data_IF_167492972872
#
_entry.id   IF_167492972872
#
_cell.length_a   1.000
_cell.length_b   1.000
_cell.length_c   1.000
_cell.angle_alpha   90.00
_cell.angle_beta   90.00
_cell.angle_gamma   90.00
#
_symmetry.space_group_name_H-M   'P 1'
#
loop_
_entity.id
_entity.type
_entity.pdbx_description
1 polymer ?
#
# COMPACT_ATOMS: atom_id res chain seq x y z
N UNK A 1 5.13 -23.27 -22.03
CA UNK A 1 4.90 -24.39 -21.14
C UNK A 1 5.51 -23.47 -20.09
N UNK A 2 4.04 -23.48 -18.72
CA UNK A 2 4.56 -23.30 -17.58
C UNK A 2 5.95 -24.11 -16.63
N UNK A 3 7.02 -23.27 -16.17
CA UNK A 3 8.25 -23.70 -15.61
C UNK A 3 7.80 -24.16 -14.27
N UNK A 4 7.69 -25.09 -13.43
CA UNK A 4 7.56 -25.38 -12.32
C UNK A 4 9.07 -25.01 -11.36
N UNK A 5 8.68 -24.19 -10.74
CA UNK A 5 9.35 -23.41 -9.73
C UNK A 5 9.61 -24.63 -8.74
N UNK A 6 10.69 -25.48 -8.18
CA UNK A 6 11.17 -26.41 -7.40
C UNK A 6 12.36 -25.61 -6.13
N UNK A 7 12.76 -24.64 -6.33
CA UNK A 7 13.47 -23.40 -5.32
C UNK A 7 13.10 -23.30 -4.32
N UNK A 8 13.68 -23.39 -3.18
CA UNK A 8 13.41 -23.71 -1.76
C UNK A 8 12.61 -21.91 -1.44
N UNK A 9 11.37 -21.64 -0.76
CA UNK A 9 10.31 -20.66 -0.66
C UNK A 9 10.48 -20.41 1.10
N UNK A 10 10.76 -19.38 0.72
CA UNK A 10 10.74 -19.16 2.66
C UNK A 10 9.77 -18.07 3.12
N UNK A 11 9.15 -18.17 3.92
CA UNK A 11 8.21 -17.24 5.08
C UNK A 11 9.01 -16.52 6.12
N UNK A 12 8.57 -15.42 6.54
CA UNK A 12 8.70 -14.87 7.49
C UNK A 12 8.93 -15.77 8.93
N UNK A 13 7.74 -16.97 8.92
CA UNK A 13 8.07 -18.05 9.90
C UNK A 13 8.93 -19.22 9.49
N UNK A 14 9.52 -19.19 9.10
CA UNK A 14 10.52 -20.32 8.48
C UNK A 14 11.79 -19.50 8.79
N UNK A 15 12.36 -18.53 9.25
CA UNK A 15 13.69 -17.75 9.72
C UNK A 15 13.64 -17.45 11.34
N UNK A 16 14.84 -17.25 11.33
CA UNK A 16 15.21 -16.34 12.85
C UNK A 16 16.37 -15.59 12.49
N UNK A 17 16.26 -14.11 13.08
CA UNK A 17 17.59 -13.51 13.16
C UNK A 17 18.64 -13.91 14.07
N UNK A 18 19.88 -14.16 14.03
CA UNK A 18 20.72 -14.74 14.26
C UNK A 18 21.61 -13.74 15.10
N UNK A 19 21.45 -13.48 16.55
CA UNK A 19 22.15 -12.45 17.56
C UNK A 19 24.04 -11.96 17.13
N UNK A 20 24.42 -11.24 16.95
CA UNK A 20 25.71 -10.81 16.94
C UNK A 20 26.12 -9.98 17.85
N UNK A 21 27.72 -9.69 18.47
CA UNK A 21 28.00 -9.42 18.90
C UNK A 21 28.19 -7.84 18.67
N UNK A 22 27.40 -7.10 19.86
CA UNK A 22 27.15 -5.56 19.44
C UNK A 22 27.69 -4.52 20.19
N UNK A 23 28.35 -3.81 19.96
CA UNK A 23 28.79 -2.41 21.15
C UNK A 23 27.58 -1.49 21.75
N UNK A 24 26.52 -1.77 20.97
CA UNK A 24 25.10 -0.72 21.87
C UNK A 24 25.00 -1.38 23.00
N UNK A 25 24.31 -0.31 23.78
CA UNK A 25 24.13 -0.55 25.09
C UNK A 25 22.23 -0.67 25.83
N UNK A 26 22.03 0.28 25.35
CA UNK A 26 20.56 0.52 24.86
C UNK A 26 19.83 0.51 23.77
N UNK A 27 18.32 -0.11 23.91
CA UNK A 27 17.94 -0.38 22.53
C UNK A 27 17.08 1.29 22.02
N UNK A 28 17.17 2.14 23.05
CA UNK A 28 17.82 4.18 22.96
C UNK A 28 18.84 4.15 21.93
N UNK A 29 19.55 3.51 21.89
CA UNK A 29 20.63 4.09 20.97
C UNK A 29 20.57 3.58 19.25
N UNK A 30 19.55 3.32 19.00
CA UNK A 30 19.16 2.58 17.70
C UNK A 30 18.34 3.78 17.06
N UNK A 31 19.07 3.48 15.83
CA UNK A 31 18.18 4.82 14.94
C UNK A 31 17.40 4.06 13.72
N UNK A 32 16.18 4.16 14.10
CA UNK A 32 14.97 3.78 13.05
C UNK A 32 15.28 3.99 11.85
N UNK A 33 15.44 5.71 11.45
CA UNK A 33 15.47 6.66 10.38
C UNK A 33 16.01 6.20 9.41
N UNK A 34 15.70 6.52 7.81
CA UNK A 34 16.43 6.08 7.00
C UNK A 34 16.47 6.67 6.02
N UNK A 35 17.41 7.47 4.90
CA UNK A 35 17.84 8.57 4.46
C UNK A 35 17.96 7.87 2.97
N UNK A 36 17.09 8.13 2.14
CA UNK A 36 17.06 7.63 0.47
C UNK A 36 17.11 8.49 -0.77
N UNK A 37 17.67 8.30 -1.96
CA UNK A 37 17.50 9.17 -2.88
C UNK A 37 17.29 8.39 -4.08
N UNK A 38 16.04 8.75 -4.68
CA UNK A 38 15.42 7.47 -5.62
C UNK A 38 15.72 7.98 -7.02
N UNK A 39 15.88 6.51 -7.45
CA UNK A 39 16.57 6.67 -8.88
C UNK A 39 16.20 7.25 -9.84
N UNK A 40 14.48 7.30 -10.07
CA UNK A 40 13.95 7.96 -11.28
C UNK A 40 13.51 9.46 -10.88
N UNK A 41 12.88 10.08 -9.76
CA UNK A 41 12.76 10.76 -9.28
C UNK A 41 13.26 11.85 -9.08
N UNK A 42 14.55 11.32 -8.30
CA UNK A 42 16.02 12.26 -8.00
C UNK A 42 15.72 12.72 -6.33
N UNK A 43 14.19 12.67 -6.12
CA UNK A 43 13.97 13.03 -4.60
C UNK A 43 14.61 12.31 -3.46
N UNK A 44 14.74 13.08 -2.72
CA UNK A 44 15.24 12.10 -1.44
C UNK A 44 14.67 12.46 0.16
N UNK A 45 13.98 11.39 0.22
CA UNK A 45 13.64 10.86 1.54
C UNK A 45 14.34 10.37 3.20
N UNK A 46 13.86 10.99 4.21
CA UNK A 46 13.90 10.68 5.43
C UNK A 46 12.97 10.75 5.87
N UNK A 47 12.94 9.45 7.11
CA UNK A 47 12.31 9.07 7.77
C UNK A 47 11.99 7.77 8.24
N UNK A 48 11.17 6.77 9.43
CA UNK A 48 11.01 5.36 9.49
C UNK A 48 10.43 5.06 8.45
N UNK A 49 11.11 3.93 7.73
CA UNK A 49 10.26 3.28 6.58
C UNK A 49 9.37 2.36 6.90
N UNK A 50 8.50 3.01 7.67
CA UNK A 50 7.08 1.88 7.90
C UNK A 50 6.15 2.57 6.85
N UNK A 51 5.14 1.84 6.05
CA UNK A 51 4.15 2.72 5.23
C UNK A 51 2.97 1.97 5.68
N UNK A 52 1.70 2.86 6.00
CA UNK A 52 0.69 2.31 6.30
C UNK A 52 0.02 2.31 5.16
N UNK A 53 -0.70 1.31 4.56
CA UNK A 53 -1.33 -0.17 3.52
C UNK A 53 -2.22 1.64 2.74
N UNK A 54 -2.41 1.18 1.56
CA UNK A 54 -3.76 1.95 1.38
C UNK A 54 -4.99 1.58 0.80
N UNK A 55 -5.23 1.02 2.00
CA UNK A 55 -7.15 0.16 2.32
C UNK A 55 -7.72 1.48 2.88
N UNK A 56 -8.63 1.14 1.92
CA UNK A 56 -9.76 1.84 2.52
C UNK A 56 -9.89 2.18 4.04
N UNK A 57 -9.99 1.17 5.04
CA UNK A 57 -10.10 0.51 6.37
C UNK A 57 -8.62 1.53 7.20
N UNK A 58 -7.40 1.62 6.74
CA UNK A 58 -6.01 1.80 7.19
C UNK A 58 -5.31 2.92 6.56
N UNK A 59 -5.44 3.67 5.68
CA UNK A 59 -4.63 4.47 4.74
C UNK A 59 -5.73 5.91 4.85
N UNK A 60 -6.36 5.83 5.88
CA UNK A 60 -6.89 7.46 5.93
C UNK A 60 -6.17 8.74 6.35
N UNK A 61 -6.77 9.78 6.29
CA UNK A 61 -6.26 10.75 6.45
C UNK A 61 -5.78 11.31 8.07
N UNK A 62 -6.45 10.41 9.37
CA UNK A 62 -6.26 10.45 10.34
C UNK A 62 -4.91 9.61 10.93
N UNK A 63 -4.95 8.73 9.93
CA UNK A 63 -3.71 7.78 10.05
C UNK A 63 -2.32 7.95 9.85
N UNK A 64 -2.52 9.20 8.91
CA UNK A 64 -1.59 9.95 8.50
C UNK A 64 -1.26 11.03 9.46
N UNK A 65 -2.05 11.76 9.95
CA UNK A 65 -1.56 12.52 11.32
C UNK A 65 -1.42 11.76 12.41
N UNK A 66 -1.69 10.64 12.53
CA UNK A 66 -0.95 10.24 13.76
C UNK A 66 0.65 9.67 13.64
N UNK A 67 0.65 9.12 12.10
CA UNK A 67 1.99 8.41 11.71
C UNK A 67 2.97 9.40 11.01
N UNK A 68 2.64 11.03 10.78
CA UNK A 68 3.46 12.00 10.73
C UNK A 68 4.50 12.05 11.94
N UNK A 69 3.64 12.23 13.44
CA UNK A 69 4.51 12.57 14.58
C UNK A 69 5.43 11.48 14.74
N UNK A 70 5.86 9.99 14.34
CA UNK A 70 6.53 9.33 14.14
C UNK A 70 7.41 9.25 12.76
N UNK A 71 6.95 9.60 12.04
CA UNK A 71 8.78 9.88 11.00
C UNK A 71 7.70 8.74 9.70
N UNK A 72 7.28 8.32 10.13
CA UNK A 72 6.55 7.54 9.54
C UNK A 72 5.43 7.90 8.14
N UNK A 73 5.24 6.90 7.12
CA UNK A 73 4.71 6.87 5.55
C UNK A 73 3.23 6.24 5.23
N UNK A 74 2.00 7.25 4.67
CA UNK A 74 1.37 6.45 4.72
C UNK A 74 0.54 6.34 3.15
N UNK A 75 0.51 5.55 2.59
CA UNK A 75 -0.50 5.33 1.23
C UNK A 75 -1.82 5.77 1.47
N UNK A 76 -2.58 7.43 0.79
CA UNK A 76 -3.71 7.04 1.17
C UNK A 76 -4.06 5.92 0.50
N UNK A 77 -5.71 5.69 0.59
CA UNK A 77 -6.27 4.85 -0.12
C UNK A 77 -7.05 6.05 -1.15
N UNK A 78 -7.81 5.35 -1.83
CA UNK A 78 -8.21 6.23 -3.43
C UNK A 78 -9.42 6.57 -3.60
N UNK A 79 -9.88 6.51 -2.52
CA UNK A 79 -11.12 7.10 -2.46
C UNK A 79 -11.98 8.61 -1.46
N UNK A 80 -10.80 9.01 -0.89
CA UNK A 80 -11.10 10.36 -0.79
C UNK A 80 -11.68 11.36 -2.08
N UNK A 81 -12.42 12.37 -1.91
CA UNK A 81 -12.55 13.33 -3.14
C UNK A 81 -11.19 14.73 -3.00
N UNK A 82 -11.45 15.09 -3.91
CA UNK A 82 -10.48 16.27 -4.30
C UNK A 82 -10.46 17.55 -3.13
N UNK A 83 -11.54 17.53 -2.33
CA UNK A 83 -12.07 18.46 -1.65
C UNK A 83 -11.67 17.90 -0.21
N UNK A 84 -11.86 16.57 0.10
CA UNK A 84 -11.34 16.16 1.16
C UNK A 84 -9.96 15.97 1.33
N UNK A 85 -9.29 15.60 0.55
CA UNK A 85 -7.81 16.28 -0.24
C UNK A 85 -7.21 17.60 0.18
N UNK A 86 -7.59 18.92 -0.17
CA UNK A 86 -7.74 20.53 -0.09
C UNK A 86 -7.65 20.36 1.40
N UNK A 87 -8.81 19.96 2.37
CA UNK A 87 -8.99 20.10 3.79
C UNK A 87 -8.54 19.54 4.43
N UNK A 88 -7.52 18.28 3.86
CA UNK A 88 -6.30 17.64 4.73
C UNK A 88 -4.94 18.47 4.66
N UNK A 89 -5.22 18.93 3.54
CA UNK A 89 -3.77 19.42 3.07
C UNK A 89 -3.81 21.14 3.77
N UNK A 90 -5.03 21.79 4.06
CA UNK A 90 -4.85 22.77 5.06
C UNK A 90 -4.82 22.64 6.41
N UNK A 91 -5.53 21.79 6.99
CA UNK A 91 -5.55 21.35 8.23
C UNK A 91 -4.34 20.25 9.13
N UNK A 92 -3.82 19.75 8.20
CA UNK A 92 -2.38 18.82 7.99
C UNK A 92 -1.24 18.95 7.23
N UNK A 93 -0.63 20.41 7.03
CA UNK A 93 0.13 20.66 6.31
C UNK A 93 1.65 19.62 6.21
N UNK A 94 2.04 19.50 7.56
CA UNK A 94 2.95 18.57 8.13
C UNK A 94 3.03 17.36 7.81
N UNK A 95 1.86 16.92 7.30
CA UNK A 95 1.99 15.52 6.75
C UNK A 95 2.36 14.83 5.65
N UNK A 96 2.01 16.04 4.58
CA UNK A 96 2.47 16.05 3.15
C UNK A 96 3.87 15.81 2.64
N UNK A 97 4.62 15.50 3.51
CA UNK A 97 5.94 15.19 2.87
C UNK A 97 6.27 13.47 3.20
N UNK A 98 5.18 12.77 4.15
CA UNK A 98 4.91 11.89 4.25
C UNK A 98 3.85 10.50 3.85
N UNK A 99 3.13 11.26 2.75
CA UNK A 99 1.61 10.61 2.44
C UNK A 99 1.91 10.47 0.93
N UNK A 100 1.23 9.37 -0.14
CA UNK A 100 1.42 9.18 -1.14
C UNK A 100 -0.19 9.20 -1.68
N UNK A 101 -0.33 9.97 -2.64
CA UNK A 101 -1.46 9.80 -3.59
C UNK A 101 -1.68 8.66 -4.19
N UNK A 102 -2.89 7.11 -3.90
CA UNK A 102 -2.96 6.08 -4.42
C UNK A 102 -3.75 6.17 -5.60
N UNK A 103 -3.63 5.17 -6.66
CA UNK A 103 -4.06 5.18 -7.95
C UNK A 103 -4.23 3.75 -8.69
N UNK A 104 -4.76 3.68 -9.20
CA UNK A 104 -5.39 2.33 -10.31
C UNK A 104 -4.35 2.67 -11.67
N UNK A 105 -4.96 1.88 -12.84
CA UNK A 105 -4.84 1.91 -13.92
C UNK A 105 -5.80 2.45 -14.89
N UNK A 106 -6.81 2.83 -14.12
CA UNK A 106 -8.08 3.63 -15.02
C UNK A 106 -7.87 4.84 -15.42
N UNK A 107 -8.63 5.21 -16.65
CA UNK A 107 -8.65 6.47 -16.83
C UNK A 107 -9.24 7.74 -15.82
N UNK A 108 -9.90 7.58 -15.11
CA UNK A 108 -11.18 8.30 -13.55
C UNK A 108 -9.58 7.89 -12.72
N UNK A 109 -9.48 7.01 -12.19
CA UNK A 109 -7.87 6.90 -11.59
C UNK A 109 -7.26 8.29 -11.94
N UNK A 110 -6.50 8.29 -12.95
CA UNK A 110 -5.41 8.83 -13.34
C UNK A 110 -6.06 10.32 -13.68
N UNK A 111 -7.28 10.43 -13.93
CA UNK A 111 -7.84 12.35 -13.81
C UNK A 111 -7.71 12.28 -12.09
N UNK A 112 -8.61 11.82 -11.30
CA UNK A 112 -8.51 12.14 -10.07
C UNK A 112 -7.58 12.00 -9.32
N UNK A 113 -6.43 11.21 -9.69
CA UNK A 113 -4.75 11.08 -8.86
C UNK A 113 -4.11 13.13 -9.39
N UNK A 114 -4.10 13.15 -10.96
CA UNK A 114 -3.89 14.17 -11.76
C UNK A 114 -4.13 15.66 -10.68
N UNK A 115 -5.97 15.75 -10.58
CA UNK A 115 -6.32 16.72 -9.70
C UNK A 115 -5.88 17.31 -8.73
N UNK A 116 -5.37 15.94 -7.69
CA UNK A 116 -5.29 15.76 -6.33
C UNK A 116 -3.93 16.50 -6.36
N UNK A 117 -2.78 16.19 -7.32
CA UNK A 117 -1.45 16.17 -7.15
C UNK A 117 -1.24 17.69 -7.81
N UNK A 118 -1.87 18.14 -8.48
CA UNK A 118 -1.90 20.08 -9.01
C UNK A 118 -3.03 20.84 -8.15
N UNK A 119 -3.46 20.37 -7.31
CA UNK A 119 -4.08 20.79 -6.58
C UNK A 119 -3.78 21.12 -5.12
N UNK A 120 -2.48 20.03 -4.73
CA UNK A 120 -1.66 19.72 -3.64
C UNK A 120 -0.40 19.41 -3.64
N UNK A 121 -0.12 20.44 -4.54
CA UNK A 121 1.64 20.07 -5.11
C UNK A 121 2.90 19.61 -3.89
N UNK A 122 2.76 19.99 -2.39
CA UNK A 122 3.86 19.21 -1.34
C UNK A 122 3.50 18.29 -1.63
N UNK A 123 2.45 17.29 -2.24
CA UNK A 123 2.09 15.59 -2.14
C UNK A 123 3.31 15.49 -3.34
N UNK A 124 4.70 14.44 -2.93
CA UNK A 124 5.43 14.14 -4.09
C UNK A 124 5.33 12.68 -3.85
N UNK A 125 4.53 12.02 -3.54
CA UNK A 125 4.67 10.70 -3.67
C UNK A 125 3.32 9.97 -4.31
N UNK A 126 3.44 8.78 -5.24
CA UNK A 126 2.22 8.33 -5.86
C UNK A 126 2.75 6.88 -5.62
N UNK A 127 1.34 6.37 -5.13
CA UNK A 127 0.91 4.70 -5.13
C UNK A 127 0.42 4.51 -6.02
N UNK A 128 0.85 3.58 -7.51
CA UNK A 128 0.07 2.71 -8.44
C UNK A 128 -0.23 1.35 -7.76
N UNK A 129 -0.79 1.07 -7.78
CA UNK A 129 -1.56 -0.18 -6.86
C UNK A 129 -2.58 -1.12 -8.17
N UNK A 130 -1.81 -2.03 -8.51
CA UNK A 130 -3.24 -3.03 -9.18
C UNK A 130 -2.69 -4.11 -8.26
N UNK A 131 -3.53 -5.19 -8.68
CA UNK A 131 -3.55 -6.60 -8.42
C UNK A 131 -2.36 -7.35 -8.89
N UNK A 132 -1.70 -7.30 -10.05
CA UNK A 132 -1.32 -7.82 -11.13
C UNK A 132 -0.48 -7.02 -11.90
N UNK A 133 0.91 -6.54 -11.69
CA UNK A 133 1.79 -5.81 -11.69
C UNK A 133 2.65 -6.44 -13.20
N UNK A 134 2.20 -7.39 -13.46
CA UNK A 134 3.03 -8.01 -14.71
C UNK A 134 2.44 -8.02 -15.90
N UNK A 135 1.25 -6.85 -15.85
CA UNK A 135 0.66 -6.60 -17.35
C UNK A 135 1.24 -5.68 -18.00
N UNK A 136 1.58 -5.35 -19.07
CA UNK A 136 1.77 -4.60 -20.20
C UNK A 136 1.37 -3.21 -20.05
N UNK A 137 0.27 -3.78 -19.90
CA UNK A 137 -0.95 -2.48 -19.49
C UNK A 137 -0.59 -1.60 -18.24
N UNK A 138 -0.15 -2.35 -17.65
CA UNK A 138 0.57 -1.30 -15.71
C UNK A 138 1.85 -1.13 -16.49
N UNK A 139 2.61 -1.40 -16.87
CA UNK A 139 3.99 -1.21 -17.29
C UNK A 139 3.78 0.21 -18.21
N UNK A 140 2.50 0.31 -19.26
CA UNK A 140 3.12 1.43 -20.01
C UNK A 140 2.04 2.42 -18.93
N UNK A 141 1.40 2.07 -18.14
CA UNK A 141 0.63 3.25 -17.48
C UNK A 141 1.86 3.76 -16.35
N UNK A 142 2.79 2.71 -16.12
CA UNK A 142 3.80 3.44 -15.04
C UNK A 142 4.96 4.60 -15.97
N UNK A 143 5.00 4.24 -17.57
CA UNK A 143 5.80 4.99 -18.49
C UNK A 143 4.77 6.45 -18.23
N UNK A 144 3.80 6.05 -18.66
CA UNK A 144 2.82 7.29 -18.43
C UNK A 144 2.70 7.84 -17.67
N UNK A 145 2.77 7.94 -16.39
CA UNK A 145 2.80 8.86 -15.00
C UNK A 145 3.57 9.20 -14.98
N UNK A 146 5.24 8.80 -15.20
CA UNK A 146 6.52 9.32 -14.03
C UNK A 146 6.85 10.37 -15.96
N UNK A 147 6.00 10.11 -17.13
CA UNK A 147 6.16 11.50 -18.45
C UNK A 147 5.04 12.52 -17.46
N UNK A 148 4.25 12.26 -16.67
CA UNK A 148 3.12 13.29 -16.72
C UNK A 148 3.84 13.77 -15.31
N UNK A 149 4.36 12.81 -14.17
CA UNK A 149 4.94 13.27 -13.23
C UNK A 149 6.74 13.48 -12.56
N UNK A 150 7.18 13.77 -13.69
CA UNK A 150 8.95 13.49 -13.72
C UNK A 150 9.38 13.52 -12.12
N UNK A 151 8.96 14.61 -11.18
CA UNK A 151 9.66 14.74 -10.41
C UNK A 151 8.85 14.30 -8.74
N UNK A 152 7.90 13.46 -9.07
CA UNK A 152 7.28 12.79 -8.19
C UNK A 152 7.93 11.63 -8.01
N UNK A 153 7.94 10.52 -6.17
CA UNK A 153 8.50 9.69 -6.08
C UNK A 153 7.87 8.57 -6.80
N UNK A 154 7.93 7.47 -7.58
CA UNK A 154 6.93 6.40 -7.81
C UNK A 154 7.02 5.12 -7.41
N UNK A 155 5.72 4.81 -6.54
CA UNK A 155 5.91 3.11 -6.08
C UNK A 155 4.37 2.59 -7.19
N UNK A 156 5.03 1.38 -7.39
CA UNK A 156 4.11 0.80 -8.19
C UNK A 156 4.34 -0.58 -8.00
N UNK A 157 3.17 -1.78 -7.98
CA UNK A 157 3.10 -2.65 -7.63
C UNK A 157 1.66 -3.61 -8.17
N UNK A 158 1.57 -4.83 -7.51
CA UNK A 158 2.67 -5.43 -7.04
C UNK A 158 3.03 -6.73 -7.57
N UNK A 159 4.22 -6.98 -7.34
CA UNK A 159 5.18 -8.09 -8.25
C UNK A 159 6.00 -9.42 -7.15
N UNK A 160 6.22 -9.92 -7.35
CA UNK A 160 7.04 -11.42 -6.64
C UNK A 160 8.00 -11.70 -6.97
N UNK A 161 8.68 -11.42 -8.16
CA UNK A 161 9.83 -11.73 -8.91
C UNK A 161 10.45 -10.40 -9.47
N UNK A 162 12.02 -10.75 -9.48
CA UNK A 162 13.28 -9.58 -9.96
C UNK A 162 13.03 -9.06 -11.02
N UNK A 163 12.65 -9.91 -12.55
CA UNK A 163 12.39 -9.11 -13.66
C UNK A 163 11.59 -8.39 -13.90
N UNK A 164 10.42 -8.59 -13.30
CA UNK A 164 9.26 -7.52 -13.15
C UNK A 164 9.41 -6.16 -12.19
N UNK A 165 10.31 -6.65 -10.95
CA UNK A 165 10.80 -5.69 -10.32
C UNK A 165 12.16 -4.65 -11.26
N UNK A 166 12.74 -5.03 -12.05
CA UNK A 166 13.61 -4.58 -13.53
C UNK A 166 12.86 -3.77 -13.88
N UNK A 167 11.79 -4.68 -14.33
CA UNK A 167 10.97 -3.73 -15.58
C UNK A 167 10.07 -2.07 -15.05
N UNK A 168 9.82 -2.44 -14.13
CA UNK A 168 9.10 -1.61 -13.78
C UNK A 168 9.89 -0.27 -13.38
N UNK A 169 11.39 -0.63 -12.11
CA UNK A 169 12.09 0.51 -12.37
C UNK A 169 12.91 1.07 -13.29
N UNK A 170 13.27 0.43 -14.90
CA UNK A 170 13.14 1.04 -15.79
C UNK A 170 12.48 1.80 -16.37
N UNK A 171 11.14 1.49 -16.62
CA UNK A 171 9.64 2.15 -17.06
C UNK A 171 9.30 3.37 -16.20
N UNK A 172 10.15 3.62 -15.09
CA UNK A 172 9.83 4.84 -14.32
C UNK A 172 9.62 4.83 -12.69
N UNK A 173 9.25 3.45 -12.15
CA UNK A 173 9.12 3.22 -10.97
C UNK A 173 10.01 3.53 -10.02
N UNK A 174 9.90 4.13 -8.92
CA UNK A 174 10.97 4.55 -7.74
C UNK A 174 11.61 3.20 -6.92
N UNK A 175 10.43 2.91 -6.04
CA UNK A 175 10.34 2.14 -5.22
C UNK A 175 9.09 0.77 -5.92
N UNK A 176 9.72 -0.62 -5.65
CA UNK A 176 8.55 -1.73 -6.20
C UNK A 176 7.91 -2.15 -4.77
N UNK A 177 6.52 -2.32 -4.98
CA UNK A 177 5.59 -2.85 -4.25
C UNK A 177 5.71 -4.39 -4.84
N UNK A 178 5.85 -5.10 -3.47
CA UNK A 178 6.34 -6.67 -4.05
C UNK A 178 5.44 -7.42 -2.38
N UNK A 179 4.74 -7.98 -2.91
CA UNK A 179 3.70 -8.72 -2.52
C UNK A 179 3.92 -10.41 -2.38
N UNK A 180 4.03 -10.75 -1.43
CA UNK A 180 3.97 -12.59 -1.17
C UNK A 180 6.00 -12.62 -1.41
N UNK A 181 6.96 -12.51 -0.46
CA UNK A 181 7.70 -12.25 -0.43
C UNK A 181 8.44 -12.47 1.12
N UNK A 182 9.87 -12.58 1.59
CA UNK A 182 10.27 -12.74 3.22
C UNK A 182 10.66 -11.82 3.51
N UNK A 183 10.41 -10.25 2.82
CA UNK A 183 10.56 -9.10 3.47
C UNK A 183 12.04 -8.59 3.37
N UNK A 184 13.00 -9.63 3.49
CA UNK A 184 14.41 -9.70 3.59
C UNK A 184 15.40 -8.20 2.76
N UNK A 185 15.45 -7.54 3.10
CA UNK A 185 16.38 -6.57 2.20
C UNK A 185 15.00 -5.47 2.00
N UNK A 186 14.32 -5.29 2.41
CA UNK A 186 12.93 -4.21 1.96
C UNK A 186 13.81 -3.16 2.74
N UNK A 187 13.49 -1.96 1.44
CA UNK A 187 13.71 -0.58 2.12
C UNK A 187 12.37 0.39 3.31
N UNK A 188 11.45 -0.19 2.16
CA UNK A 188 10.39 -0.18 3.37
C UNK A 188 9.14 -0.93 3.68
N UNK A 189 8.36 -1.15 4.49
CA UNK A 189 7.73 -2.46 5.17
C UNK A 189 6.29 -1.64 4.66
N UNK A 190 5.38 -2.13 4.43
CA UNK A 190 3.53 -1.67 4.25
C UNK A 190 2.96 -2.99 5.14
N UNK A 191 2.30 -2.29 6.01
CA UNK A 191 1.57 -2.85 7.31
C UNK A 191 -0.39 -2.49 6.81
N UNK A 192 -0.74 -3.38 6.30
CA UNK A 192 -2.55 -3.13 6.94
C UNK A 192 -2.80 -3.82 8.35
N UNK A 193 -3.27 -5.39 8.15
CA UNK A 193 -3.81 -5.81 9.56
C UNK A 193 -3.41 -5.44 10.95
N UNK A 194 -1.89 -4.79 11.03
CA UNK A 194 -1.06 -4.58 12.01
C UNK A 194 -1.96 -3.29 12.71
N UNK A 195 -2.20 -2.16 11.29
CA UNK A 195 -2.77 -0.94 11.89
C UNK A 195 -4.68 -1.09 11.73
N UNK A 196 -4.87 -2.16 11.43
CA UNK A 196 -6.65 -2.29 11.32
C UNK A 196 -6.86 -2.26 13.17
N UNK A 197 -8.16 -1.69 13.53
CA UNK A 197 -8.80 -2.09 14.69
C UNK A 197 -8.73 -0.62 15.59
N UNK A 198 -7.83 0.43 14.59
CA UNK A 198 -7.29 1.54 15.69
C UNK A 198 -8.46 2.89 15.81
N UNK A 199 -8.45 3.51 16.53
CA UNK A 199 -9.28 4.56 16.40
C UNK A 199 -9.28 5.46 15.30
N UNK A 200 -8.16 5.53 14.26
CA UNK A 200 -8.33 6.20 13.57
C UNK A 200 -8.50 5.26 11.76
N UNK A 201 -8.64 4.31 12.19
CA UNK A 201 -8.98 3.51 11.01
C UNK A 201 -10.73 4.13 10.52
N UNK A 202 -10.99 4.29 9.09
CA UNK A 202 -11.95 3.82 8.47
C UNK A 202 -13.33 2.81 9.18
N UNK A 203 -14.59 2.71 9.26
CA UNK A 203 -15.42 1.48 9.93
C UNK A 203 -15.72 1.79 10.75
N UNK A 204 -17.42 1.84 11.35
CA UNK A 204 -17.70 1.27 12.64
C UNK A 204 -17.65 0.63 13.70
N UNK A 205 -17.42 0.83 14.75
CA UNK A 205 -17.06 -0.06 16.02
C UNK A 205 -18.47 -0.97 16.42
N UNK A 206 -18.24 -1.97 16.13
CA UNK A 206 -19.04 -2.66 16.70
C UNK A 206 -18.93 -3.96 17.82
N UNK A 207 -20.02 -3.85 18.29
CA UNK A 207 -19.96 -5.06 19.57
C UNK A 207 -20.64 -5.91 19.50
N UNK A 208 -19.66 -7.16 19.35
CA UNK A 208 -20.03 -8.50 19.65
C UNK A 208 -19.77 -9.77 20.59
N UNK A 209 -20.01 -10.59 21.74
CA UNK A 209 -20.07 -11.16 22.72
C UNK A 209 -19.33 -9.81 23.45
N UNK A 210 -19.65 -8.56 24.28
CA UNK A 210 -19.09 -8.01 24.95
C UNK A 210 -17.60 -7.07 24.51
N UNK A 211 -17.52 -7.47 22.81
CA UNK A 211 -16.15 -7.13 22.89
C UNK A 211 -16.06 -5.75 21.57
N UNK A 212 -15.61 -4.98 21.75
CA UNK A 212 -15.49 -4.32 20.80
C UNK A 212 -14.16 -4.71 19.28
N UNK A 213 -15.27 -4.71 18.39
CA UNK A 213 -14.64 -5.27 17.05
C UNK A 213 -14.27 -3.94 15.77
N UNK A 214 -13.76 -3.83 15.07
CA UNK A 214 -13.52 -2.53 13.43
C UNK A 214 -13.75 -3.52 12.06
N UNK A 215 -14.45 -3.48 11.68
CA UNK A 215 -14.12 -4.21 10.13
C UNK A 215 -13.18 -3.64 9.45
N UNK A 216 -12.64 -5.10 9.51
CA UNK A 216 -11.33 -4.87 8.20
C UNK A 216 -11.68 -5.54 7.05
N UNK A 217 -11.15 -5.49 6.05
CA UNK A 217 -11.47 -6.52 4.37
C UNK A 217 -10.49 -6.33 3.57
N UNK A 218 -9.85 -7.11 2.50
CA UNK A 218 -9.08 -7.12 1.45
C UNK A 218 -9.72 -5.73 0.45
N UNK A 219 -8.98 -5.09 -0.61
CA UNK A 219 -9.67 -4.09 -1.20
C UNK A 219 -10.13 -5.30 -2.60
N UNK A 220 -9.71 -6.27 -2.92
CA UNK A 220 -10.51 -7.25 -3.44
C UNK A 220 -11.72 -7.74 -3.05
N UNK A 221 -11.92 -7.74 -1.94
CA UNK A 221 -13.30 -8.85 -1.12
C UNK A 221 -14.57 -8.36 -1.93
N UNK A 222 -15.80 -9.12 -1.94
CA UNK A 222 -17.13 -8.90 -1.75
C UNK A 222 -17.76 -7.22 -1.03
N UNK A 223 -17.42 -7.31 0.13
CA UNK A 223 -17.19 -6.14 0.83
C UNK A 223 -16.78 -4.60 0.01
N UNK A 224 -15.43 -4.83 -0.52
CA UNK A 224 -14.92 -3.36 -0.94
C UNK A 224 -15.65 -3.16 -2.85
N UNK A 225 -15.85 -4.40 -3.34
CA UNK A 225 -16.40 -4.53 -4.38
C UNK A 225 -17.80 -3.96 -4.78
N UNK A 226 -18.68 -4.73 -3.86
CA UNK A 226 -20.40 -3.91 -3.31
C UNK A 226 -19.92 -2.05 -3.00
N UNK A 227 -19.18 -2.08 -2.30
CA UNK A 227 -18.92 -0.58 -1.75
C UNK A 227 -18.36 0.47 -2.96
N UNK A 228 -17.31 0.28 -3.66
CA UNK A 228 -16.89 0.97 -4.37
C UNK A 228 -16.64 0.43 -6.19
N UNK A 229 -17.48 -0.55 -6.25
CA UNK A 229 -17.76 -0.74 -7.98
C UNK A 229 -19.39 -1.12 -7.94
N UNK A 230 -20.30 -1.35 -7.51
CA UNK A 230 -21.27 -1.38 -7.48
C UNK A 230 -21.46 -3.18 -7.45
N UNK A 231 -20.67 -3.65 -7.06
CA UNK A 231 -20.66 -5.25 -7.28
C UNK A 231 -19.63 -6.15 -7.80
N UNK A 232 -19.52 -7.77 -7.49
CA UNK A 232 -18.97 -8.34 -8.08
C UNK A 232 -19.14 -8.82 -9.35
N UNK A 233 -18.62 -8.29 -10.41
CA UNK A 233 -18.45 -9.00 -11.65
C UNK A 233 -18.27 -10.28 -11.99
N UNK A 234 -19.14 -10.91 -13.05
CA UNK A 234 -20.18 -12.13 -12.88
C UNK A 234 -18.60 -13.10 -13.48
N UNK A 235 -17.31 -12.55 -14.06
CA UNK A 235 -16.30 -13.26 -14.46
C UNK A 235 -14.95 -13.17 -13.56
N UNK A 236 -15.72 -12.65 -12.03
CA UNK A 236 -14.67 -12.49 -11.26
C UNK A 236 -14.55 -14.13 -10.67
N UNK A 237 -12.96 -14.36 -9.96
CA UNK A 237 -12.69 -15.72 -9.02
C UNK A 237 -13.86 -15.94 -8.16
N UNK A 238 -14.13 -14.52 -6.97
CA UNK A 238 -15.15 -14.48 -6.40
C UNK A 238 -16.33 -14.99 -6.26
N UNK A 239 -16.98 -14.90 -7.44
CA UNK A 239 -18.44 -14.77 -7.66
C UNK A 239 -18.24 -16.54 -8.29
N UNK A 240 -17.29 -17.00 -8.68
CA UNK A 240 -16.84 -17.95 -9.36
C UNK A 240 -16.89 -19.54 -8.29
N UNK A 241 -16.23 -18.74 -6.84
CA UNK A 241 -15.90 -19.89 -6.15
C UNK A 241 -16.82 -19.36 -4.89
N UNK A 242 -18.06 -18.31 -5.13
CA UNK A 242 -18.83 -19.10 -4.33
C UNK A 242 -19.83 -20.10 -4.14
N UNK A 243 -19.39 -21.18 -4.16
CA UNK A 243 -20.18 -21.85 -3.68
C UNK A 243 -21.79 -21.57 -2.65
N UNK A 244 -23.18 -21.60 -2.93
CA UNK A 244 -24.23 -21.48 -2.12
C UNK A 244 -23.82 -22.26 -0.60
N UNK A 245 -23.07 -21.34 0.56
CA UNK A 245 -22.99 -22.05 1.62
C UNK A 245 -24.42 -22.00 2.60
N UNK A 246 -25.41 -22.91 2.02
CA UNK A 246 -26.69 -23.30 2.35
C UNK A 246 -26.59 -23.53 3.90
N UNK A 247 -25.35 -23.90 4.70
CA UNK A 247 -25.08 -24.66 5.77
C UNK A 247 -23.60 -23.74 6.42
N UNK A 248 -23.82 -23.36 7.17
CA UNK A 248 -22.69 -22.39 8.47
C UNK A 248 -21.82 -23.57 9.16
N UNK A 249 -22.31 -24.70 9.07
CA UNK A 249 -21.51 -25.71 10.02
C UNK A 249 -19.86 -26.02 9.43
N UNK A 250 -19.69 -25.58 8.65
CA UNK A 250 -18.55 -25.70 7.36
C UNK A 250 -17.23 -25.05 7.81
N UNK A 251 -17.43 -23.91 8.05
CA UNK A 251 -16.24 -23.18 9.05
C UNK A 251 -15.49 -23.37 10.15
N UNK A 252 -15.38 -24.22 10.82
CA UNK A 252 -14.66 -24.84 11.78
C UNK A 252 -14.28 -26.38 11.53
N UNK A 253 -13.65 -26.64 10.92
CA UNK A 253 -12.69 -27.48 10.21
C UNK A 253 -11.46 -26.83 9.76
#
# INVERSE_FOLDING_TARGET
MPRIDADLKLDFKDVLLRPKRSSLKSRAEVDLERTFTFRNSKQTYSGIPIIVANMDTVGTFEMAAVMSQHSMFTAIHKHYSLDDWKLFATNHPECLQNVAVSSGSGQNDLEKMTSILEAVPQVKFICLDVANGYSEHFVEFVKLVRAKFPEHTIMAGNVVTGEMVEELILSGADIIKVGVGPGAGADFVMLGGMFSGHTECAGEVIERNGRKLKLFYGMSSDTAMNKHAGGVAEYSTLKMHSKPTNDISDLWE
#
